data_IF_526597827507
#
_entry.id   IF_526597827507
#
_cell.length_a   1.000
_cell.length_b   1.000
_cell.length_c   1.000
_cell.angle_alpha   90.00
_cell.angle_beta   90.00
_cell.angle_gamma   90.00
#
_symmetry.space_group_name_H-M   'P 1'
#
loop_
_entity.id
_entity.type
_entity.pdbx_description
1 polymer ?
#
# COMPACT_ATOMS: atom_id res chain seq x y z
N UNK A 1 -34.87 -19.90 23.50
CA UNK A 1 -33.49 -20.04 23.23
C UNK A 1 -33.00 -20.03 21.79
N UNK A 2 -33.85 -19.40 21.22
CA UNK A 2 -33.52 -19.84 19.55
C UNK A 2 -33.46 -18.41 18.72
N UNK A 3 -33.13 -17.12 19.38
CA UNK A 3 -33.36 -15.76 19.13
C UNK A 3 -32.25 -15.29 18.88
N UNK A 4 -31.17 -15.60 19.48
CA UNK A 4 -30.11 -14.87 19.83
C UNK A 4 -28.71 -15.38 18.44
N UNK A 5 -29.23 -16.49 17.90
CA UNK A 5 -28.10 -16.53 16.55
C UNK A 5 -28.20 -16.27 15.70
N UNK A 6 -29.20 -15.16 15.62
CA UNK A 6 -29.22 -14.35 14.30
C UNK A 6 -29.14 -13.27 14.01
N UNK A 7 -28.00 -12.65 14.96
CA UNK A 7 -27.23 -11.41 14.91
C UNK A 7 -26.20 -10.56 15.01
N UNK A 8 -25.27 -12.39 14.72
CA UNK A 8 -23.71 -11.75 15.24
C UNK A 8 -22.92 -11.81 13.94
N UNK A 9 -23.72 -11.51 12.45
CA UNK A 9 -23.06 -11.83 11.23
C UNK A 9 -23.58 -10.66 10.38
N UNK A 10 -23.77 -9.11 10.72
CA UNK A 10 -23.54 -8.14 10.34
C UNK A 10 -22.32 -7.70 10.68
N UNK A 11 -21.27 -8.01 9.81
CA UNK A 11 -19.79 -7.98 9.88
C UNK A 11 -20.09 -6.36 9.40
N UNK A 12 -19.66 -5.33 10.72
CA UNK A 12 -19.68 -4.00 10.54
C UNK A 12 -18.42 -3.62 9.75
N UNK A 13 -18.55 -3.19 8.61
CA UNK A 13 -17.95 -2.60 7.44
C UNK A 13 -17.21 -1.76 8.72
N UNK A 14 -16.06 -1.26 9.52
CA UNK A 14 -15.62 -0.79 9.69
C UNK A 14 -14.22 -0.07 8.53
N UNK A 15 -14.57 0.87 8.58
CA UNK A 15 -14.22 1.23 7.01
C UNK A 15 -12.69 1.21 8.05
N UNK A 16 -11.37 0.92 6.79
CA UNK A 16 -10.26 0.83 6.83
C UNK A 16 -9.25 1.88 7.22
N UNK A 17 -9.03 2.39 7.48
CA UNK A 17 -8.30 3.78 6.95
C UNK A 17 -6.28 3.77 7.69
N UNK A 18 -6.27 4.12 6.50
CA UNK A 18 -4.78 3.39 5.89
C UNK A 18 -3.57 5.32 6.19
N UNK A 19 -2.93 4.76 6.60
CA UNK A 19 -1.39 5.91 6.48
C UNK A 19 -0.62 5.74 5.11
N UNK A 20 -0.55 6.93 4.40
CA UNK A 20 0.33 6.89 3.05
C UNK A 20 1.89 7.07 3.94
N UNK A 21 2.14 5.76 3.36
CA UNK A 21 3.73 6.25 3.81
C UNK A 21 4.30 5.95 5.40
N UNK A 22 3.52 5.58 6.35
CA UNK A 22 3.12 5.92 7.66
C UNK A 22 3.35 7.28 7.91
N UNK A 23 3.42 7.31 9.53
CA UNK A 23 3.39 8.71 9.54
C UNK A 23 4.58 9.43 9.85
N UNK A 24 4.02 11.00 8.81
CA UNK A 24 5.43 11.46 8.23
C UNK A 24 5.17 12.77 8.80
N UNK A 25 6.09 13.81 9.42
CA UNK A 25 5.80 15.09 10.08
C UNK A 25 7.26 15.44 10.25
N UNK A 26 7.37 16.61 10.39
CA UNK A 26 8.69 17.22 11.45
C UNK A 26 9.94 16.98 11.46
N UNK A 27 9.53 15.59 12.39
CA UNK A 27 10.49 14.59 12.95
C UNK A 27 10.73 13.37 12.40
N UNK A 28 9.37 12.72 11.59
CA UNK A 28 8.94 11.71 11.14
C UNK A 28 9.26 11.55 9.82
N UNK A 29 10.15 10.68 8.66
CA UNK A 29 10.06 10.45 7.35
C UNK A 29 9.32 10.05 7.08
N UNK A 30 8.37 9.97 5.91
CA UNK A 30 7.75 8.71 4.86
C UNK A 30 8.97 7.49 4.50
N UNK A 31 8.29 6.52 4.43
CA UNK A 31 8.86 5.14 4.07
C UNK A 31 9.56 4.76 5.42
N UNK A 32 9.83 5.30 6.62
CA UNK A 32 10.82 4.82 7.60
C UNK A 32 10.43 4.27 8.44
N UNK A 33 11.50 3.06 9.40
CA UNK A 33 10.58 2.34 10.19
C UNK A 33 9.94 2.93 11.29
N UNK A 34 10.48 3.75 11.91
CA UNK A 34 9.91 4.86 13.45
C UNK A 34 8.70 4.88 12.49
N UNK A 35 8.15 5.59 11.34
CA UNK A 35 6.75 5.94 10.71
C UNK A 35 5.81 5.09 11.02
N UNK A 36 6.18 3.76 10.23
CA UNK A 36 5.32 2.67 10.48
C UNK A 36 5.16 2.49 11.88
N UNK A 37 6.23 2.01 13.05
CA UNK A 37 5.82 1.90 14.45
C UNK A 37 5.04 2.68 14.74
N UNK A 38 4.84 3.88 14.44
CA UNK A 38 4.14 4.73 15.09
C UNK A 38 2.72 4.75 14.33
N UNK A 39 2.70 4.24 13.26
CA UNK A 39 1.08 4.13 12.66
C UNK A 39 0.47 2.96 13.31
N UNK A 40 1.18 1.94 13.48
CA UNK A 40 1.07 0.70 14.02
C UNK A 40 0.36 1.08 15.29
N UNK A 41 1.32 1.99 16.37
CA UNK A 41 0.68 1.93 17.45
C UNK A 41 -0.36 2.84 17.67
N UNK A 42 -0.61 3.63 16.50
CA UNK A 42 -2.20 4.44 16.70
C UNK A 42 -3.12 3.43 15.98
N UNK A 43 -2.76 1.99 15.61
CA UNK A 43 -3.98 1.09 15.71
C UNK A 43 -4.07 1.02 14.18
N UNK A 44 -3.88 1.79 12.98
CA UNK A 44 -3.47 2.09 12.00
C UNK A 44 -2.99 0.72 10.50
N UNK A 45 -3.33 0.88 9.31
CA UNK A 45 -2.84 0.24 8.85
C UNK A 45 -2.17 1.31 7.98
N UNK A 46 -0.96 0.36 7.60
CA UNK A 46 -0.24 1.49 6.26
C UNK A 46 -0.09 1.00 4.66
N UNK A 47 0.52 2.28 4.00
CA UNK A 47 0.62 2.14 2.56
C UNK A 47 1.84 1.94 2.75
N UNK A 48 2.68 1.25 1.93
CA UNK A 48 4.04 1.55 1.68
C UNK A 48 4.69 1.33 0.07
N UNK A 49 5.26 2.02 -0.60
CA UNK A 49 6.07 1.64 -1.98
C UNK A 49 7.38 0.81 -1.71
N UNK A 50 7.94 0.08 -2.46
CA UNK A 50 8.22 -0.85 -2.48
C UNK A 50 9.61 -0.93 -4.21
N UNK A 51 10.76 -0.95 -4.05
CA UNK A 51 11.68 -0.94 -4.99
C UNK A 51 12.85 -2.20 -4.51
N UNK A 52 12.93 -2.59 -5.42
CA UNK A 52 14.58 -3.81 -5.26
C UNK A 52 15.92 -3.31 -5.81
N UNK A 53 16.46 -3.56 -4.73
CA UNK A 53 17.88 -2.90 -5.04
C UNK A 53 18.96 -3.87 -5.94
N UNK A 54 20.26 -3.61 -6.62
CA UNK A 54 21.16 -4.50 -7.26
C UNK A 54 21.12 -5.77 -6.35
N UNK A 55 20.89 -6.10 -5.36
CA UNK A 55 21.34 -6.91 -4.56
C UNK A 55 20.01 -7.95 -4.19
N UNK A 56 18.96 -7.16 -4.97
CA UNK A 56 17.54 -7.84 -5.35
C UNK A 56 16.86 -7.89 -3.74
N UNK A 57 17.38 -7.27 -2.48
CA UNK A 57 16.31 -6.71 -1.52
C UNK A 57 15.23 -6.00 -2.05
N UNK A 58 14.15 -6.26 -1.15
CA UNK A 58 12.98 -5.26 -1.18
C UNK A 58 13.34 -4.03 -0.17
N UNK A 59 13.18 -3.46 -0.02
CA UNK A 59 13.12 -1.48 0.50
C UNK A 59 11.72 -1.09 0.50
N UNK A 60 11.27 -0.38 1.46
CA UNK A 60 10.15 0.46 1.38
C UNK A 60 10.83 2.21 1.04
N UNK A 61 10.53 2.14 -0.13
CA UNK A 61 10.65 3.80 -0.69
C UNK A 61 10.03 3.99 -1.67
N UNK A 62 10.11 5.47 -1.97
CA UNK A 62 8.88 5.92 -3.03
C UNK A 62 9.49 6.25 -4.36
N UNK A 63 10.72 7.54 -4.11
CA UNK A 63 11.47 7.24 -5.90
C UNK A 63 12.47 6.37 -6.20
N UNK A 64 12.35 6.82 -7.38
CA UNK A 64 13.28 5.51 -7.77
C UNK A 64 15.08 6.05 -7.65
N UNK A 65 14.85 6.91 -7.63
CA UNK A 65 16.60 7.73 -6.96
C UNK A 65 16.82 8.52 -5.33
N UNK A 66 17.96 8.32 -4.64
CA UNK A 66 17.85 8.60 -3.31
C UNK A 66 17.91 10.10 -3.11
N UNK A 67 17.48 10.99 -4.30
CA UNK A 67 18.03 12.82 -4.56
C UNK A 67 16.98 13.30 -3.15
N UNK A 68 15.49 13.34 -3.76
CA UNK A 68 14.76 14.06 -2.99
C UNK A 68 15.13 14.04 -1.20
N UNK A 69 15.11 13.03 -0.71
CA UNK A 69 15.29 12.68 0.89
C UNK A 69 16.82 13.08 1.18
N UNK A 70 17.81 11.91 0.51
CA UNK A 70 19.30 12.50 0.76
C UNK A 70 19.70 13.53 0.09
N UNK A 71 19.79 13.52 -1.19
CA UNK A 71 20.28 15.03 -2.00
C UNK A 71 21.43 14.22 -3.04
N UNK A 72 21.37 12.56 -2.99
CA UNK A 72 22.44 11.71 -3.65
C UNK A 72 21.63 11.17 -4.73
N UNK A 73 22.19 11.50 -5.84
CA UNK A 73 21.78 11.45 -7.21
C UNK A 73 22.00 9.84 -7.81
N UNK A 74 21.54 8.92 -6.96
CA UNK A 74 21.82 7.65 -7.44
C UNK A 74 20.65 7.21 -7.61
N UNK A 75 20.54 6.09 -8.19
CA UNK A 75 19.54 5.30 -8.53
C UNK A 75 19.38 3.87 -7.49
N UNK A 76 18.32 3.02 -7.22
CA UNK A 76 18.06 2.39 -6.40
C UNK A 76 18.40 1.15 -6.70
N UNK A 77 18.06 0.95 -7.90
CA UNK A 77 18.41 -0.28 -9.09
C UNK A 77 19.37 -0.66 -8.82
N UNK A 78 20.54 0.12 -9.09
CA UNK A 78 22.16 0.61 -9.50
C UNK A 78 22.85 0.18 -7.85
N UNK A 79 21.79 0.19 -6.91
CA UNK A 79 22.73 -0.27 -5.55
C UNK A 79 22.75 -1.44 -4.90
N UNK A 80 23.30 -1.98 -3.59
CA UNK A 80 23.28 -2.46 -2.82
C UNK A 80 22.61 -2.03 -1.87
N UNK A 81 22.08 -3.08 -0.59
CA UNK A 81 20.99 -2.57 0.11
C UNK A 81 22.47 -1.97 1.20
N UNK A 82 23.66 -2.63 1.28
CA UNK A 82 24.81 -1.76 2.22
C UNK A 82 24.99 -0.40 1.75
N UNK A 83 25.28 -0.44 0.24
CA UNK A 83 25.81 0.97 -0.16
C UNK A 83 24.18 1.92 0.03
N UNK A 84 22.97 1.52 0.03
CA UNK A 84 22.17 2.35 0.53
C UNK A 84 22.23 3.25 2.24
N UNK A 85 22.40 1.87 2.88
CA UNK A 85 22.42 2.50 4.08
C UNK A 85 23.82 2.87 4.22
N UNK A 86 24.49 3.13 4.03
CA UNK A 86 26.37 3.71 3.84
C UNK A 86 25.92 5.05 3.76
N UNK A 87 25.14 5.50 2.26
CA UNK A 87 24.72 6.70 1.85
C UNK A 87 23.42 7.85 2.79
N UNK A 88 22.93 6.61 3.67
CA UNK A 88 22.07 7.23 4.41
C UNK A 88 21.99 7.10 5.98
N UNK A 89 23.12 6.72 6.20
CA UNK A 89 23.75 6.54 7.66
C UNK A 89 22.99 7.76 8.59
N UNK A 90 22.76 9.01 8.66
CA UNK A 90 22.80 9.99 9.40
C UNK A 90 21.72 10.61 9.68
N UNK A 91 20.86 10.06 8.60
CA UNK A 91 18.77 10.29 8.97
C UNK A 91 18.24 9.56 8.78
N UNK A 92 18.15 8.76 8.75
CA UNK A 92 17.02 8.05 7.84
C UNK A 92 17.35 6.05 7.71
N UNK A 93 16.47 5.30 8.38
CA UNK A 93 16.79 3.95 7.85
C UNK A 93 15.84 3.98 6.79
N UNK A 94 16.00 3.61 5.95
CA UNK A 94 15.62 2.38 4.71
C UNK A 94 15.11 1.51 4.90
N UNK A 95 13.77 0.77 5.76
CA UNK A 95 13.54 -0.47 6.22
C UNK A 95 13.48 -1.91 4.69
N UNK A 96 14.03 -2.77 4.96
CA UNK A 96 13.42 -3.79 4.45
C UNK A 96 12.04 -3.97 4.70
N UNK A 97 11.73 -4.55 3.18
CA UNK A 97 9.90 -4.59 3.36
C UNK A 97 9.83 -6.23 4.79
N UNK A 98 10.78 -7.03 4.45
CA UNK A 98 10.37 -8.12 5.47
C UNK A 98 10.52 -7.82 7.11
N UNK A 99 11.08 -6.26 7.28
CA UNK A 99 11.04 -5.92 8.73
C UNK A 99 10.08 -5.32 9.02
N UNK A 100 9.22 -4.28 8.40
CA UNK A 100 7.66 -3.71 8.70
C UNK A 100 6.79 -4.73 8.21
N UNK A 101 7.05 -5.59 7.90
CA UNK A 101 6.05 -7.19 7.42
C UNK A 101 5.61 -7.29 9.51
N UNK A 102 7.19 -7.80 9.48
CA UNK A 102 7.14 -8.36 11.17
C UNK A 102 6.36 -7.60 12.25
N UNK A 103 7.15 -6.11 12.22
CA UNK A 103 6.52 -5.37 12.79
C UNK A 103 4.73 -4.76 12.56
N UNK A 104 4.16 -5.15 11.87
CA UNK A 104 2.51 -4.83 11.71
C UNK A 104 2.38 -6.36 12.60
N UNK A 105 2.88 -7.10 12.88
CA UNK A 105 2.40 -8.37 13.64
C UNK A 105 1.48 -9.29 13.36
N UNK A 106 1.26 -9.36 11.61
CA UNK A 106 0.33 -10.33 11.12
C UNK A 106 -1.54 -9.58 11.17
N UNK A 107 -1.46 -8.16 12.45
CA UNK A 107 -2.52 -7.77 12.76
C UNK A 107 -2.91 -6.89 12.07
N UNK A 108 -2.04 -5.91 11.68
CA UNK A 108 -2.69 -4.44 10.97
C UNK A 108 -2.20 -4.48 8.87
N UNK A 109 -3.10 -4.09 8.07
CA UNK A 109 -3.08 -4.17 7.17
C UNK A 109 -2.07 -3.33 6.78
N UNK A 110 -1.58 -4.28 5.40
CA UNK A 110 -0.51 -3.28 4.94
C UNK A 110 -0.15 -3.40 3.20
N UNK A 111 -0.96 -2.48 2.65
CA UNK A 111 -0.89 -2.16 1.27
C UNK A 111 0.53 -1.72 0.62
N UNK A 112 0.70 -3.01 -0.42
CA UNK A 112 2.78 -2.56 -0.79
C UNK A 112 2.27 -1.88 -2.30
N UNK A 113 2.41 -1.10 -2.37
CA UNK A 113 2.62 -0.57 -3.62
C UNK A 113 3.96 -0.96 -4.49
N UNK A 114 3.89 -1.00 -5.54
CA UNK A 114 5.62 -1.52 -6.42
C UNK A 114 5.41 -0.96 -7.32
N UNK A 115 6.39 0.20 -7.43
CA UNK A 115 6.77 1.32 -8.04
C UNK A 115 7.83 0.68 -9.56
N UNK A 116 8.47 -0.29 -9.62
CA UNK A 116 8.93 -0.81 -10.89
C UNK A 116 8.50 -2.00 -11.66
N UNK A 117 8.50 -1.72 -12.98
CA UNK A 117 8.03 -3.18 -13.39
C UNK A 117 8.86 -4.16 -12.79
N UNK A 118 8.35 -5.28 -12.67
CA UNK A 118 8.95 -6.46 -12.07
C UNK A 118 8.82 -7.50 -13.66
N UNK A 119 10.38 -8.14 -13.24
CA UNK A 119 10.72 -9.39 -13.41
C UNK A 119 9.80 -10.71 -13.03
N UNK A 120 10.30 -11.52 -13.46
CA UNK A 120 9.74 -12.92 -12.91
C UNK A 120 10.82 -13.50 -11.53
N UNK A 121 11.84 -12.91 -11.27
CA UNK A 121 12.77 -13.61 -10.59
C UNK A 121 12.30 -12.69 -9.15
N UNK A 122 11.77 -11.41 -9.67
CA UNK A 122 11.55 -10.36 -8.69
C UNK A 122 10.11 -10.61 -7.88
N UNK A 123 9.58 -10.97 -8.75
CA UNK A 123 7.70 -11.46 -8.70
C UNK A 123 8.13 -12.54 -7.42
N UNK A 124 8.95 -13.97 -7.83
CA UNK A 124 8.76 -14.38 -6.55
C UNK A 124 9.73 -14.22 -5.72
N UNK A 125 10.90 -13.18 -5.42
CA UNK A 125 11.19 -12.98 -4.48
C UNK A 125 10.19 -12.58 -3.45
N UNK A 126 9.47 -11.34 -3.73
CA UNK A 126 8.24 -10.56 -3.63
C UNK A 126 7.28 -11.77 -2.94
N UNK A 127 6.78 -12.35 -3.61
CA UNK A 127 5.61 -13.72 -2.93
C UNK A 127 6.64 -14.53 -1.76
N UNK A 128 7.40 -15.02 -1.88
CA UNK A 128 8.01 -15.10 -1.07
C UNK A 128 8.29 -14.86 0.43
N UNK A 129 8.39 -13.63 0.21
CA UNK A 129 8.34 -12.50 1.38
C UNK A 129 7.36 -12.52 2.45
N UNK A 130 6.27 -12.32 1.42
CA UNK A 130 4.91 -12.08 1.99
C UNK A 130 3.92 -13.22 2.59
N UNK A 131 4.37 -14.71 1.69
CA UNK A 131 3.78 -15.25 1.76
C UNK A 131 3.19 -15.46 3.45
N UNK A 132 4.03 -15.64 4.92
CA UNK A 132 3.01 -16.06 5.90
C UNK A 132 2.80 -14.64 5.93
N UNK A 133 1.84 -13.60 5.58
CA UNK A 133 1.47 -12.43 5.54
C UNK A 133 0.22 -12.12 4.77
N UNK A 134 -0.90 -12.81 5.31
CA UNK A 134 -1.73 -12.63 4.95
C UNK A 134 -2.78 -11.34 4.80
N UNK A 135 -2.36 -10.43 5.57
CA UNK A 135 -2.83 -8.98 6.40
C UNK A 135 -1.47 -8.01 5.33
N UNK A 136 -1.28 -8.41 4.20
CA UNK A 136 -1.01 -7.35 3.24
C UNK A 136 -1.76 -7.72 1.78
N UNK A 137 -1.33 -6.54 1.07
CA UNK A 137 -2.32 -6.52 -0.52
C UNK A 137 -1.12 -5.91 -1.21
N UNK A 138 -0.93 -6.06 -2.47
CA UNK A 138 -0.11 -5.81 -3.34
C UNK A 138 -0.46 -5.05 -4.25
N UNK A 139 -0.77 -3.75 -4.71
CA UNK A 139 -1.18 -3.08 -5.36
C UNK A 139 -0.06 -2.38 -6.53
N UNK A 140 -0.64 -1.62 -7.05
CA UNK A 140 0.20 -0.92 -8.14
C UNK A 140 -0.32 -0.36 -9.74
N UNK A 141 0.20 0.88 -9.92
CA UNK A 141 -0.53 0.99 -10.69
C UNK A 141 0.39 0.87 -12.21
N UNK A 142 0.85 0.23 -12.31
CA UNK A 142 1.76 -0.42 -13.27
C UNK A 142 1.08 -2.26 -13.32
N UNK A 143 -0.28 -2.34 -13.79
CA UNK A 143 -1.21 -3.26 -13.79
C UNK A 143 -0.28 -4.55 -14.53
N UNK A 144 0.32 -4.63 -15.03
CA UNK A 144 1.13 -5.69 -15.70
C UNK A 144 1.64 -6.24 -14.64
N UNK A 145 2.18 -6.17 -13.54
CA UNK A 145 2.95 -6.59 -12.07
C UNK A 145 2.16 -7.34 -11.48
N UNK A 146 0.31 -6.93 -11.44
CA UNK A 146 -0.70 -7.80 -10.96
C UNK A 146 -1.05 -9.13 -11.68
N UNK A 147 -1.28 -8.57 -12.97
CA UNK A 147 -1.18 -9.84 -14.12
C UNK A 147 -0.42 -10.89 -14.10
N UNK A 148 1.37 -10.51 -13.75
CA UNK A 148 2.12 -11.72 -13.69
C UNK A 148 1.72 -12.46 -12.33
N UNK A 149 1.58 -11.48 -11.09
CA UNK A 149 1.87 -11.84 -9.77
C UNK A 149 0.60 -12.97 -10.08
N UNK A 150 -0.47 -12.56 -10.44
CA UNK A 150 -1.97 -13.40 -10.61
C UNK A 150 -1.82 -14.83 -10.96
N UNK A 151 -0.73 -15.19 -12.35
CA UNK A 151 -0.69 -16.03 -12.86
C UNK A 151 0.35 -17.31 -12.20
N UNK A 152 1.42 -16.49 -11.37
CA UNK A 152 2.15 -17.34 -10.47
C UNK A 152 1.41 -17.46 -9.28
N UNK A 153 0.51 -16.71 -9.10
CA UNK A 153 -0.41 -16.91 -7.32
C UNK A 153 -1.70 -16.21 -7.03
N UNK A 154 -2.48 -17.78 -7.34
CA UNK A 154 -3.83 -17.33 -7.63
C UNK A 154 -4.85 -16.41 -6.00
N UNK A 155 -3.94 -16.96 -4.95
CA UNK A 155 -3.95 -16.48 -3.48
C UNK A 155 -3.84 -15.09 -3.10
N UNK A 156 -2.71 -14.78 -3.79
CA UNK A 156 -2.15 -13.62 -3.12
C UNK A 156 -3.58 -11.93 -3.30
N UNK A 157 -3.34 -11.68 -2.12
CA UNK A 157 -4.34 -10.35 -2.97
C UNK A 157 -3.30 -9.07 -3.26
N UNK A 158 -4.58 -9.08 -4.56
CA UNK A 158 -3.87 -7.81 -5.60
C UNK A 158 -4.90 -6.81 -5.82
N UNK A 159 -4.51 -5.52 -5.86
CA UNK A 159 -5.42 -4.12 -6.03
C UNK A 159 -5.20 -3.12 -7.01
N UNK A 160 -6.17 -2.70 -8.09
CA UNK A 160 -5.44 -2.30 -9.15
C UNK A 160 -5.59 -0.81 -8.58
N UNK A 161 -4.24 0.13 -8.92
CA UNK A 161 -4.16 1.70 -8.48
C UNK A 161 -4.79 2.41 -9.84
N UNK A 162 -5.62 3.57 -9.69
CA UNK A 162 -5.89 4.46 -10.95
C UNK A 162 -5.98 5.72 -9.99
N UNK A 163 -5.30 6.97 -11.04
CA UNK A 163 -4.47 8.13 -10.89
C UNK A 163 -5.33 9.00 -11.04
N UNK A 164 -5.63 10.28 -10.93
CA UNK A 164 -6.71 11.52 -10.96
C UNK A 164 -7.43 11.50 -12.59
N UNK A 165 -6.16 11.03 -13.41
CA UNK A 165 -6.46 11.55 -15.12
C UNK A 165 -6.79 10.05 -15.73
N UNK A 166 -6.96 8.86 -15.03
CA UNK A 166 -7.91 7.77 -15.09
C UNK A 166 -9.27 7.66 -16.00
N UNK A 167 -9.76 7.56 -16.82
CA UNK A 167 -10.80 7.18 -17.22
C UNK A 167 -11.48 6.08 -16.66
N UNK A 168 -12.81 6.60 -16.30
CA UNK A 168 -14.07 5.81 -15.42
C UNK A 168 -14.51 5.17 -16.24
N UNK A 169 -14.45 4.71 -17.32
CA UNK A 169 -14.51 3.16 -17.85
C UNK A 169 -13.75 2.03 -17.48
N UNK A 170 -12.59 2.32 -17.69
CA UNK A 170 -11.34 1.93 -17.38
C UNK A 170 -11.60 1.29 -15.64
N UNK A 171 -11.82 2.13 -15.27
CA UNK A 171 -11.84 1.87 -13.76
C UNK A 171 -13.08 1.00 -13.18
N UNK A 172 -14.38 0.92 -14.05
CA UNK A 172 -15.38 0.20 -14.32
C UNK A 172 -15.18 -1.18 -14.97
N UNK A 173 -14.47 -0.82 -16.39
CA UNK A 173 -13.49 -2.24 -16.98
C UNK A 173 -13.18 -3.06 -16.14
N UNK A 174 -12.01 -2.85 -15.33
CA UNK A 174 -11.14 -3.34 -14.64
C UNK A 174 -12.35 -3.85 -13.35
N UNK A 175 -13.44 -3.16 -12.57
CA UNK A 175 -13.99 -3.81 -11.44
C UNK A 175 -14.58 -4.91 -12.53
N UNK A 176 -14.96 -4.98 -13.41
CA UNK A 176 -16.01 -6.81 -14.13
C UNK A 176 -15.16 -7.90 -13.84
N UNK A 177 -13.39 -7.41 -13.50
CA UNK A 177 -13.10 -8.38 -13.57
C UNK A 177 -12.88 -9.10 -12.19
N UNK A 178 -12.92 -11.08 -12.33
CA UNK A 178 -13.02 -11.36 -11.56
C UNK A 178 -11.67 -11.76 -9.72
N UNK A 179 -10.80 -11.56 -10.67
CA UNK A 179 -9.39 -12.22 -9.57
C UNK A 179 -9.02 -10.83 -9.21
N UNK A 180 -9.26 -10.11 -8.40
CA UNK A 180 -8.85 -9.26 -7.66
C UNK A 180 -9.48 -8.90 -6.61
N UNK A 181 -8.60 -7.92 -5.25
CA UNK A 181 -9.26 -7.69 -4.26
C UNK A 181 -9.91 -6.41 -3.79
N UNK A 182 -9.25 -5.28 -4.41
CA UNK A 182 -9.52 -4.12 -4.03
C UNK A 182 -9.21 -3.41 -5.60
N UNK A 183 -9.93 -1.51 -4.68
CA UNK A 183 -9.05 -0.94 -6.10
C UNK A 183 -8.55 0.31 -5.18
N UNK A 184 -7.86 1.08 -5.64
CA UNK A 184 -6.65 1.79 -5.34
C UNK A 184 -7.38 3.18 -5.70
N UNK A 185 -8.04 4.10 -5.60
CA UNK A 185 -8.20 4.95 -6.97
C UNK A 185 -8.26 6.86 -6.05
N UNK A 186 -7.52 7.63 -6.76
CA UNK A 186 -7.40 8.73 -6.35
C UNK A 186 -8.97 9.63 -6.06
N UNK A 187 -8.91 10.24 -4.62
CA UNK A 187 -10.06 10.75 -3.83
C UNK A 187 -10.81 11.42 -4.50
N UNK A 188 -10.76 12.06 -6.28
CA UNK A 188 -10.85 12.62 -7.01
C UNK A 188 -12.72 11.78 -7.53
N UNK A 189 -12.31 10.68 -7.27
CA UNK A 189 -13.36 9.68 -7.72
C UNK A 189 -14.26 9.55 -6.39
N UNK A 190 -14.36 9.82 -5.02
CA UNK A 190 -14.70 9.39 -3.83
C UNK A 190 -16.22 9.94 -4.23
N UNK A 191 -17.00 10.98 -4.88
CA UNK A 191 -18.51 11.19 -4.88
C UNK A 191 -18.94 10.55 -6.43
N UNK A 192 -17.82 9.90 -7.34
CA UNK A 192 -18.70 9.27 -8.30
C UNK A 192 -19.55 8.76 -8.18
N UNK A 193 -20.48 8.49 -8.41
CA UNK A 193 -21.77 7.59 -8.19
C UNK A 193 -21.33 5.80 -9.27
N UNK A 194 -21.17 5.95 -10.15
CA UNK A 194 -20.46 4.86 -10.85
C UNK A 194 -19.68 4.03 -10.14
N UNK A 195 -18.37 4.80 -9.47
CA UNK A 195 -17.46 4.16 -8.70
C UNK A 195 -17.90 3.82 -7.48
N UNK A 196 -18.98 4.42 -6.83
CA UNK A 196 -19.24 4.20 -5.73
C UNK A 196 -20.18 2.85 -5.67
N UNK A 197 -21.14 2.46 -6.83
CA UNK A 197 -21.68 1.80 -6.89
C UNK A 197 -20.82 0.41 -6.99
N UNK A 198 -19.75 0.28 -7.40
CA UNK A 198 -18.71 -1.26 -7.41
C UNK A 198 -18.62 -2.00 -6.01
N UNK A 199 -19.16 -3.06 -6.40
CA UNK A 199 -19.42 -3.73 -5.26
C UNK A 199 -18.10 -4.15 -4.42
N UNK A 200 -16.85 -4.13 -4.99
CA UNK A 200 -15.68 -4.53 -4.19
C UNK A 200 -15.15 -3.14 -3.33
N UNK A 201 -13.94 -3.52 -2.42
CA UNK A 201 -12.84 -3.09 -1.64
C UNK A 201 -12.98 -1.81 -2.58
N UNK A 202 -12.74 -0.56 -2.29
CA UNK A 202 -12.22 0.83 -2.56
C UNK A 202 -11.02 1.57 -1.21
N UNK A 203 -9.99 1.82 -1.61
CA UNK A 203 -9.05 2.84 -1.12
C UNK A 203 -9.51 3.92 -1.70
N UNK A 204 -9.32 5.18 -1.00
CA UNK A 204 -9.45 6.48 -1.63
C UNK A 204 -8.09 7.13 -0.88
N UNK A 205 -7.32 7.74 -1.85
CA UNK A 205 -6.02 8.04 -1.86
C UNK A 205 -5.75 9.55 -2.14
N UNK A 206 -4.86 10.42 -2.01
CA UNK A 206 -4.55 10.81 -0.70
C UNK A 206 -5.05 11.76 -0.40
N UNK A 207 -5.81 11.41 0.65
CA UNK A 207 -6.46 12.85 1.58
C UNK A 207 -5.36 13.40 2.72
N UNK A 208 -5.06 14.43 2.88
CA UNK A 208 -4.41 15.61 3.43
C UNK A 208 -5.28 16.21 4.82
N UNK A 209 -6.46 16.92 4.15
CA UNK A 209 -6.96 17.80 4.81
C UNK A 209 -8.18 16.88 6.07
N UNK A 210 -8.25 16.97 7.34
CA UNK A 210 -8.64 16.55 8.49
C UNK A 210 -10.36 16.76 8.17
N UNK A 211 -10.88 18.15 7.45
CA UNK A 211 -11.97 18.11 7.16
C UNK A 211 -12.60 16.95 6.49
N UNK A 212 -12.19 16.97 4.93
CA UNK A 212 -12.06 15.49 4.12
C UNK A 212 -11.88 14.16 5.06
N UNK A 213 -11.13 14.00 5.65
CA UNK A 213 -10.60 13.06 6.19
C UNK A 213 -12.26 12.22 7.02
N UNK A 214 -12.75 13.61 7.85
CA UNK A 214 -13.79 13.23 9.04
C UNK A 214 -15.20 13.52 7.73
N UNK A 215 -15.19 14.01 6.67
CA UNK A 215 -16.25 14.03 5.85
C UNK A 215 -16.73 12.81 5.70
N UNK A 216 -15.23 11.74 5.12
CA UNK A 216 -15.46 10.51 4.34
C UNK A 216 -15.00 9.52 4.68
N UNK A 217 -14.34 9.44 6.18
CA UNK A 217 -14.13 8.07 6.83
C UNK A 217 -14.77 7.23 7.19
N UNK A 218 -15.90 7.53 7.72
CA UNK A 218 -17.53 6.34 7.80
C UNK A 218 -17.70 5.93 7.03
N UNK A 219 -17.68 6.27 5.39
CA UNK A 219 -18.15 5.59 4.24
C UNK A 219 -17.31 4.80 3.44
N UNK A 220 -16.01 5.02 4.26
CA UNK A 220 -14.91 4.67 2.42
C UNK A 220 -13.88 4.51 3.28
N UNK A 221 -13.02 3.50 2.87
CA UNK A 221 -11.91 3.31 3.39
C UNK A 221 -10.75 4.23 2.98
N UNK A 222 -9.80 5.23 3.38
CA UNK A 222 -9.02 6.20 3.26
C UNK A 222 -7.53 6.04 3.29
N UNK A 223 -6.53 6.55 2.73
CA UNK A 223 -5.28 6.66 2.55
C UNK A 223 -5.56 7.92 2.75
N UNK A 224 -4.51 8.29 4.16
CA UNK A 224 -4.51 9.69 4.12
C UNK A 224 -3.18 9.36 4.71
N UNK A 225 -2.97 11.20 4.77
CA UNK A 225 -1.15 11.75 5.55
C UNK A 225 -1.45 13.00 6.30
N UNK A 226 -0.99 13.06 7.39
CA UNK A 226 -0.57 14.61 7.88
C UNK A 226 -1.91 15.16 8.69
N UNK A 227 -2.74 13.93 9.06
CA UNK A 227 -3.95 14.77 10.12
C UNK A 227 -3.69 14.27 11.69
#
# INVERSE_FOLDING_TARGET
YKILKGLVYRALFFCMNIIHRGIANKKLKENCFKSFKESFNKKYGIETDIHFTKDNKIICFHDFTLNRLFKINKSIKNLTYDEIKSNTKLKISVPLLKDVLKLSKKRYLVLIEIKPILNLRNIKILLNEIKNYKNCIIISFKHTNLFKIRKINKKVKIGFSFAKNSKILDIIKTSSKKNYDCLILDKYFINNKSIQNIKKNKYFYTVKEKKEFLKYSKKNNLIFENL
#
